data_IF_718921241984
#
_entry.id   IF_718921241984
#
_cell.length_a   1.000
_cell.length_b   1.000
_cell.length_c   1.000
_cell.angle_alpha   90.00
_cell.angle_beta   90.00
_cell.angle_gamma   90.00
#
_symmetry.space_group_name_H-M   'P 1'
#
loop_
_entity.id
_entity.type
_entity.pdbx_description
1 polymer ?
#
# COMPACT_ATOMS: atom_id res chain seq x y z
N UNK A 1 6.34 -1.44 -11.83
CA UNK A 1 6.67 -1.24 -10.46
C UNK A 1 7.73 -1.29 -10.01
N UNK A 2 8.68 -1.12 -9.63
CA UNK A 2 9.89 -1.41 -8.96
C UNK A 2 9.31 -1.40 -7.37
N UNK A 3 9.46 -3.24 -7.11
CA UNK A 3 9.03 -3.27 -5.58
C UNK A 3 9.93 -3.23 -4.07
N UNK A 4 11.49 -2.76 -4.96
CA UNK A 4 12.49 -3.15 -4.03
C UNK A 4 12.58 -1.93 -3.45
N UNK A 5 12.32 -0.79 -4.73
CA UNK A 5 12.53 0.74 -4.56
C UNK A 5 11.36 1.53 -3.88
N UNK A 6 10.12 0.74 -3.94
CA UNK A 6 8.90 0.93 -2.90
C UNK A 6 9.18 0.64 -1.84
N UNK A 7 9.20 -0.50 -1.46
CA UNK A 7 9.74 -0.95 -0.08
C UNK A 7 10.86 0.03 0.91
N UNK A 8 12.11 0.47 -0.09
CA UNK A 8 12.84 1.46 0.58
C UNK A 8 12.03 2.91 0.98
N UNK A 9 11.47 3.00 0.30
CA UNK A 9 10.60 4.57 0.54
C UNK A 9 9.30 4.73 1.31
N UNK A 10 9.05 3.78 1.39
CA UNK A 10 8.29 3.53 2.36
C UNK A 10 8.48 3.40 4.00
N UNK A 11 9.65 2.75 4.12
CA UNK A 11 10.46 2.41 5.51
C UNK A 11 10.79 4.00 5.39
N UNK A 12 11.39 4.77 4.37
CA UNK A 12 12.02 6.34 4.37
C UNK A 12 10.89 6.94 4.96
N UNK A 13 9.89 7.30 4.77
CA UNK A 13 8.96 8.32 4.73
C UNK A 13 7.86 7.80 6.06
N UNK A 14 7.29 6.59 6.19
CA UNK A 14 6.30 5.93 6.91
C UNK A 14 6.99 5.17 8.04
N UNK A 15 8.05 4.37 8.06
CA UNK A 15 8.81 3.57 8.47
C UNK A 15 7.41 2.16 8.30
N UNK A 16 7.12 1.47 9.79
CA UNK A 16 6.32 0.15 9.61
C UNK A 16 7.63 -0.96 9.59
N UNK A 17 6.51 -2.19 10.06
CA UNK A 17 7.34 -3.44 10.08
C UNK A 17 7.90 -3.88 8.15
N UNK A 18 8.19 -4.98 8.46
CA UNK A 18 8.60 -5.41 7.01
C UNK A 18 7.58 -6.28 6.49
N UNK A 19 7.09 -7.14 7.58
CA UNK A 19 5.85 -7.36 7.11
C UNK A 19 4.77 -6.22 6.33
N UNK A 20 4.47 -5.48 6.84
CA UNK A 20 3.54 -3.99 6.62
C UNK A 20 4.40 -3.89 5.06
N UNK A 21 5.54 -3.24 4.94
CA UNK A 21 6.11 -3.06 3.85
C UNK A 21 6.11 -3.75 3.09
N UNK A 22 5.87 -4.89 2.99
CA UNK A 22 5.62 -6.32 1.88
C UNK A 22 4.22 -5.95 1.57
N UNK A 23 3.09 -6.40 2.66
CA UNK A 23 2.07 -6.39 2.30
C UNK A 23 1.05 -5.14 1.51
N UNK A 24 1.85 -3.72 1.77
CA UNK A 24 1.59 -2.76 1.02
C UNK A 24 2.29 -2.75 -0.20
N UNK A 25 3.73 -3.60 -0.56
CA UNK A 25 4.24 -3.01 -2.00
C UNK A 25 3.46 -4.22 -2.87
N UNK A 26 2.81 -5.21 -2.15
CA UNK A 26 1.89 -6.41 -2.67
C UNK A 26 0.97 -5.78 -3.29
N UNK A 27 -0.34 -5.20 -2.29
CA UNK A 27 -1.32 -4.80 -2.63
C UNK A 27 -1.15 -3.71 -3.98
N UNK A 28 0.31 -2.69 -4.00
CA UNK A 28 0.21 -1.74 -4.84
C UNK A 28 0.71 -2.25 -6.13
N UNK A 29 1.49 -3.16 -6.21
CA UNK A 29 1.84 -4.34 -7.34
C UNK A 29 0.39 -4.84 -7.74
N UNK A 30 -0.36 -5.32 -7.49
CA UNK A 30 -1.57 -6.08 -7.68
C UNK A 30 -2.30 -4.82 -8.09
N UNK A 31 -2.76 -3.81 -7.59
CA UNK A 31 -2.87 -2.63 -8.22
C UNK A 31 -2.42 -1.73 -9.26
N UNK A 32 -1.61 -1.90 -10.12
CA UNK A 32 -0.54 -1.42 -10.89
C UNK A 32 -1.00 -2.48 -12.22
N UNK A 33 -0.79 -3.78 -11.42
CA UNK A 33 -1.05 -5.13 -12.67
C UNK A 33 -2.70 -5.12 -13.22
N UNK A 34 -3.88 -4.69 -12.32
CA UNK A 34 -5.14 -4.49 -12.68
C UNK A 34 -5.42 -3.64 -14.00
N UNK A 35 -4.25 -2.30 -14.20
CA UNK A 35 -4.23 -1.74 -14.83
C UNK A 35 -5.30 -0.29 -15.11
N UNK A 36 -6.08 -0.34 -13.80
CA UNK A 36 -7.61 0.47 -13.08
C UNK A 36 -6.99 1.84 -12.84
N UNK A 37 -5.71 2.18 -12.10
CA UNK A 37 -5.28 3.59 -12.22
C UNK A 37 -5.16 4.20 -13.70
N UNK A 38 -4.84 3.84 -14.34
CA UNK A 38 -4.46 4.23 -15.56
C UNK A 38 -5.66 4.20 -16.60
N UNK A 39 -7.07 3.45 -16.57
CA UNK A 39 -7.78 3.92 -17.25
C UNK A 39 -8.77 4.76 -16.11
N UNK A 40 -8.64 4.75 -14.57
CA UNK A 40 -9.51 5.87 -14.32
C UNK A 40 -8.77 6.83 -13.91
N UNK A 41 -7.94 7.00 -14.13
CA UNK A 41 -6.87 8.46 -14.12
C UNK A 41 -6.29 9.00 -14.71
N UNK A 42 -6.11 8.44 -15.94
CA UNK A 42 -5.40 8.64 -17.13
C UNK A 42 -4.03 8.59 -17.03
N UNK A 43 -3.33 7.92 -16.25
CA UNK A 43 -1.74 7.76 -15.88
C UNK A 43 -1.70 6.59 -14.74
N UNK A 44 -0.17 6.19 -15.18
CA UNK A 44 -0.28 5.15 -14.54
C UNK A 44 0.36 5.20 -13.27
N UNK A 45 0.26 4.33 -11.99
CA UNK A 45 0.96 4.31 -10.66
C UNK A 45 2.64 4.50 -11.14
N UNK A 46 2.95 5.55 -9.90
CA UNK A 46 4.44 5.35 -10.09
C UNK A 46 4.53 5.19 -8.54
N UNK A 47 6.07 5.23 -8.29
CA UNK A 47 6.31 4.96 -6.87
C UNK A 47 6.38 6.15 -6.03
N UNK A 48 6.47 7.31 -6.29
CA UNK A 48 6.81 8.59 -5.95
C UNK A 48 5.00 9.11 -5.71
N UNK A 49 4.54 8.63 -6.75
CA UNK A 49 2.39 8.96 -6.48
C UNK A 49 2.28 8.11 -5.77
N UNK A 50 2.72 6.85 -5.24
CA UNK A 50 2.30 5.85 -3.98
C UNK A 50 2.51 6.49 -2.83
N UNK A 51 3.51 7.14 -2.53
CA UNK A 51 4.66 7.96 -1.69
C UNK A 51 3.28 9.24 -1.27
N UNK A 52 3.53 10.12 -2.37
CA UNK A 52 2.43 11.21 -2.38
C UNK A 52 0.72 10.83 -1.64
N UNK A 53 0.30 10.05 -2.21
CA UNK A 53 -1.01 9.59 -1.73
C UNK A 53 -0.84 9.05 -0.27
N UNK A 54 -0.37 8.45 0.33
CA UNK A 54 -0.22 8.31 1.37
C UNK A 54 -0.06 9.11 2.17
N UNK A 55 1.14 10.05 2.37
CA UNK A 55 1.16 11.38 2.95
C UNK A 55 -0.06 12.48 3.52
N UNK A 56 -1.35 11.94 2.09
CA UNK A 56 -2.21 12.51 2.82
C UNK A 56 -3.31 12.09 3.43
N UNK A 57 -2.88 10.80 4.36
CA UNK A 57 -3.64 10.26 4.68
C UNK A 57 -3.14 11.05 6.49
N UNK A 58 -4.23 10.44 7.10
CA UNK A 58 -3.86 11.35 8.71
C UNK A 58 -3.08 10.84 9.68
N UNK A 59 -2.08 12.41 10.49
CA UNK A 59 -1.36 12.21 11.15
C UNK A 59 -1.43 10.94 12.21
N UNK A 60 -0.20 10.29 12.33
CA UNK A 60 -0.11 8.62 13.41
C UNK A 60 -0.67 7.61 12.52
N UNK A 61 -1.31 7.90 11.64
CA UNK A 61 -1.80 6.45 10.90
C UNK A 61 -0.39 5.54 10.29
N UNK A 62 -0.47 4.32 11.05
CA UNK A 62 0.30 3.05 10.61
C UNK A 62 0.36 3.19 9.20
N UNK A 63 1.34 2.44 8.38
CA UNK A 63 1.47 2.08 7.36
C UNK A 63 0.19 1.96 6.37
N UNK A 64 0.03 0.81 6.91
CA UNK A 64 -1.18 -0.07 6.67
C UNK A 64 -2.52 0.66 6.80
N UNK A 65 -2.87 1.25 7.32
CA UNK A 65 -4.19 2.45 7.63
C UNK A 65 -3.94 3.71 6.11
N UNK A 66 -2.80 3.95 6.41
CA UNK A 66 -2.41 4.95 4.82
C UNK A 66 -2.76 4.45 3.48
N UNK A 67 -2.44 3.47 3.55
CA UNK A 67 -2.38 2.44 2.72
C UNK A 67 -3.93 2.09 2.33
N UNK A 68 -4.83 1.85 3.33
CA UNK A 68 -6.34 1.68 3.48
C UNK A 68 -7.11 2.85 3.14
N UNK A 69 -6.64 3.93 3.65
CA UNK A 69 -7.19 5.33 3.42
C UNK A 69 -7.16 5.84 2.09
N UNK A 70 -6.16 5.69 1.45
CA UNK A 70 -6.52 6.16 -0.03
C UNK A 70 -7.09 4.73 -0.78
N UNK A 71 -7.28 3.93 -0.20
CA UNK A 71 -8.03 2.62 -1.34
C UNK A 71 -9.09 3.10 -0.87
N UNK A 72 -9.36 3.67 0.20
CA UNK A 72 -10.83 3.99 0.69
C UNK A 72 -11.72 5.36 -0.59
N UNK A 73 -10.22 6.28 -0.12
CA UNK A 73 -10.84 7.47 -1.77
C UNK A 73 -10.82 7.08 -2.61
N UNK A 74 -10.04 6.20 -3.08
CA UNK A 74 -10.42 5.31 -4.51
C UNK A 74 -11.59 4.65 -4.75
N UNK A 75 -12.41 4.10 -3.71
CA UNK A 75 -13.34 3.50 -3.77
C UNK A 75 -14.55 4.35 -3.99
N UNK A 76 -14.47 5.86 -2.87
CA UNK A 76 -15.35 6.65 -2.97
C UNK A 76 -15.70 7.16 -4.57
N UNK A 77 -14.52 7.85 -4.86
CA UNK A 77 -14.34 8.14 -6.14
C UNK A 77 -14.62 7.54 -7.45
N UNK A 78 -13.99 5.88 -7.44
CA UNK A 78 -14.43 5.00 -8.93
C UNK A 78 -15.09 3.45 -8.83
N UNK A 79 -15.19 3.38 -7.32
CA UNK A 79 -15.42 2.06 -7.21
C UNK A 79 -14.61 0.62 -6.93
N UNK A 80 -14.68 0.05 -6.36
CA UNK A 80 -14.15 -1.54 -6.34
C UNK A 80 -12.46 -1.77 -6.23
N UNK A 81 -12.07 -0.45 -5.00
CA UNK A 81 -10.92 -0.17 -5.04
C UNK A 81 -10.95 -1.11 -3.50
N UNK A 82 -12.19 -1.49 -3.03
CA UNK A 82 -11.48 -2.33 -1.66
C UNK A 82 -11.17 -3.45 -1.76
N UNK A 83 -10.98 -4.09 -2.75
CA UNK A 83 -10.18 -5.45 -3.60
C UNK A 83 -8.80 -5.38 -2.93
N UNK A 84 -8.18 -3.93 -3.02
CA UNK A 84 -7.09 -3.77 -2.84
C UNK A 84 -6.01 -3.20 -1.17
N UNK A 85 -7.36 -3.67 -0.58
CA UNK A 85 -6.96 -2.76 0.85
C UNK A 85 -6.12 -4.31 1.55
N UNK A 86 -5.33 -4.01 2.06
CA UNK A 86 -4.81 -4.65 3.32
C UNK A 86 -5.39 -5.01 4.64
N UNK A 87 -5.97 -6.57 4.56
CA UNK A 87 -6.53 -7.07 5.68
C UNK A 87 -5.72 -7.30 6.40
N UNK A 88 -4.49 -8.35 6.26
CA UNK A 88 -3.79 -8.99 7.03
C UNK A 88 -2.56 -8.56 6.84
N UNK A 89 -1.79 -8.56 8.04
CA UNK A 89 -0.20 -8.25 7.58
C UNK A 89 0.08 -9.71 8.19
N UNK A 90 1.03 -10.21 7.74
CA UNK A 90 1.82 -11.45 8.55
C UNK A 90 2.41 -11.02 9.68
N UNK A 91 2.06 -12.05 10.47
CA UNK A 91 2.93 -11.71 12.29
C UNK A 91 4.26 -12.25 12.35
N UNK A 92 5.14 -10.83 12.67
CA UNK A 92 6.57 -10.85 12.65
C UNK A 92 6.77 -12.05 13.54
N UNK A 93 5.71 -12.35 14.73
CA UNK A 93 5.96 -12.79 16.02
C UNK A 93 5.92 -14.85 16.11
N UNK A 94 5.46 -14.65 14.59
CA UNK A 94 4.66 -16.29 14.37
C UNK A 94 6.22 -17.48 14.28
N UNK A 95 7.69 -16.96 14.40
CA UNK A 95 8.25 -17.46 13.75
C UNK A 95 9.15 -18.28 15.31
N UNK A 96 8.70 -17.75 16.52
CA UNK A 96 8.88 -18.18 17.62
C UNK A 96 8.39 -18.88 18.92
N UNK A 97 7.29 -19.94 18.28
CA UNK A 97 6.82 -21.06 18.94
C UNK A 97 6.70 -22.30 18.29
N UNK A 98 7.71 -23.31 18.39
CA UNK A 98 7.61 -25.03 18.71
C UNK A 98 8.62 -25.28 18.53
N UNK A 99 9.78 -25.17 19.71
CA UNK A 99 10.98 -27.16 19.67
C UNK A 99 10.85 -26.97 20.98
#
# INVERSE_FOLDING_TARGET
MDRQRLERELEDEFGGTEAERRAVSRSARDLVDSGRPSEDRGHGLTVTGVIGHLADAPDGSSLVERWNWWMGALDAAYGGYDYFTVRFVADDEATGLRR
#
